data_IF_567127559618
#
_entry.id   IF_567127559618
#
_cell.length_a   1.000
_cell.length_b   1.000
_cell.length_c   1.000
_cell.angle_alpha   90.00
_cell.angle_beta   90.00
_cell.angle_gamma   90.00
#
_symmetry.space_group_name_H-M   'P 1'
#
loop_
_entity.id
_entity.type
_entity.pdbx_description
1 polymer ?
#
# COMPACT_ATOMS: atom_id res chain seq x y z
N UNK A 1 27.81 -35.89 -10.89
CA UNK A 1 27.38 -36.82 -12.28
C UNK A 1 26.18 -37.42 -11.81
N UNK A 2 24.96 -37.32 -11.77
CA UNK A 2 23.91 -38.46 -11.35
C UNK A 2 23.97 -39.28 -12.35
N UNK A 3 23.85 -41.12 -12.23
CA UNK A 3 24.27 -41.94 -13.51
C UNK A 3 22.52 -42.14 -13.72
N UNK A 4 22.24 -42.85 -15.05
CA UNK A 4 20.82 -42.54 -14.97
C UNK A 4 19.74 -43.55 -14.73
N UNK A 5 20.24 -44.64 -13.97
CA UNK A 5 19.59 -45.03 -12.95
C UNK A 5 19.08 -43.64 -11.63
N UNK A 6 19.89 -43.06 -11.54
CA UNK A 6 19.39 -42.11 -10.01
C UNK A 6 18.72 -40.83 -10.95
N UNK A 7 18.11 -40.70 -12.36
CA UNK A 7 16.78 -40.14 -12.54
C UNK A 7 15.60 -40.37 -12.27
N UNK A 8 15.11 -40.07 -11.24
CA UNK A 8 13.33 -39.93 -11.23
C UNK A 8 12.69 -39.67 -11.98
N UNK A 9 11.50 -40.08 -12.41
CA UNK A 9 11.12 -39.90 -13.64
C UNK A 9 10.05 -39.30 -12.96
N UNK A 10 8.66 -38.98 -13.83
CA UNK A 10 6.99 -38.11 -13.38
C UNK A 10 6.79 -39.24 -12.87
N UNK A 11 6.02 -39.14 -12.02
CA UNK A 11 5.23 -40.30 -10.53
C UNK A 11 3.82 -39.25 -10.96
N UNK A 12 2.78 -40.73 -10.60
CA UNK A 12 0.94 -40.44 -10.89
C UNK A 12 0.74 -39.80 -12.01
N UNK A 13 0.16 -38.48 -12.35
CA UNK A 13 -0.12 -38.11 -13.53
C UNK A 13 0.53 -37.03 -14.47
N UNK A 14 1.84 -36.85 -13.37
CA UNK A 14 2.80 -36.21 -14.00
C UNK A 14 3.95 -37.40 -14.87
N UNK A 15 3.48 -38.20 -15.10
CA UNK A 15 4.23 -39.70 -16.31
C UNK A 15 3.72 -39.31 -17.44
N UNK A 16 2.54 -38.58 -17.78
CA UNK A 16 2.12 -38.33 -19.05
C UNK A 16 2.72 -36.64 -18.99
N UNK A 17 3.58 -36.42 -19.91
CA UNK A 17 3.78 -34.95 -20.73
C UNK A 17 2.62 -33.85 -20.82
N UNK A 18 2.48 -32.99 -19.97
CA UNK A 18 2.03 -31.94 -20.45
C UNK A 18 2.60 -30.48 -20.79
N UNK A 19 2.32 -29.77 -21.88
CA UNK A 19 3.06 -28.67 -22.31
C UNK A 19 2.81 -27.60 -21.30
N UNK A 20 3.74 -26.97 -21.21
CA UNK A 20 3.68 -25.84 -20.24
C UNK A 20 2.78 -24.76 -20.44
N UNK A 21 2.21 -24.39 -19.37
CA UNK A 21 0.99 -23.78 -19.86
C UNK A 21 1.11 -22.00 -18.76
N UNK A 22 1.65 -20.73 -19.17
CA UNK A 22 2.04 -19.56 -18.92
C UNK A 22 0.45 -18.77 -18.90
N UNK A 23 0.35 -18.07 -17.68
CA UNK A 23 -0.63 -16.92 -17.75
C UNK A 23 -0.73 -16.12 -18.30
N UNK A 24 -1.75 -15.35 -19.15
CA UNK A 24 -1.40 -14.54 -20.17
C UNK A 24 -0.87 -13.45 -19.78
N UNK A 25 -1.35 -12.65 -18.57
CA UNK A 25 -1.42 -11.95 -17.49
C UNK A 25 0.43 -11.75 -17.34
N UNK A 26 1.19 -12.62 -16.91
CA UNK A 26 2.18 -12.46 -16.62
C UNK A 26 3.32 -12.64 -18.35
N UNK A 27 2.78 -13.10 -19.77
CA UNK A 27 3.56 -12.64 -20.90
C UNK A 27 3.13 -11.12 -21.24
N UNK A 28 1.50 -10.75 -21.36
CA UNK A 28 1.31 -9.67 -21.59
C UNK A 28 1.26 -8.34 -20.97
N UNK A 29 2.46 -8.01 -20.83
CA UNK A 29 2.05 -6.81 -18.89
C UNK A 29 1.71 -5.64 -19.66
N UNK A 30 1.73 -5.31 -20.84
CA UNK A 30 1.65 -3.64 -21.45
C UNK A 30 0.06 -3.48 -22.25
N UNK A 31 -0.77 -4.48 -22.55
CA UNK A 31 -1.89 -4.95 -23.22
C UNK A 31 -2.62 -5.36 -22.94
N UNK A 32 -3.13 -6.30 -22.58
CA UNK A 32 -4.08 -7.56 -22.92
C UNK A 32 -4.63 -8.09 -24.09
N UNK A 33 -3.88 -8.81 -24.49
CA UNK A 33 -4.67 -9.12 -26.05
C UNK A 33 -6.07 -9.69 -26.31
N UNK A 34 -7.00 -9.49 -26.84
CA UNK A 34 -8.53 -9.52 -27.20
C UNK A 34 -8.41 -11.37 -27.96
N UNK A 35 -8.83 -12.04 -27.16
CA UNK A 35 -8.89 -13.12 -27.45
C UNK A 35 -10.72 -13.18 -28.32
N UNK A 36 -10.89 -13.93 -29.63
CA UNK A 36 -12.11 -13.92 -30.33
C UNK A 36 -12.06 -15.52 -30.66
N UNK A 37 -13.34 -16.08 -30.35
CA UNK A 37 -13.80 -17.11 -30.72
C UNK A 37 -14.96 -17.07 -31.62
N UNK A 38 -15.11 -17.52 -32.98
CA UNK A 38 -16.24 -17.50 -33.81
C UNK A 38 -16.91 -16.12 -33.58
N UNK A 39 -15.58 -14.98 -33.35
CA UNK A 39 -16.20 -13.25 -33.49
C UNK A 39 -16.51 -12.81 -32.48
N UNK A 40 -16.68 -13.86 -31.44
CA UNK A 40 -16.88 -13.58 -29.85
C UNK A 40 -16.08 -13.21 -29.08
N UNK A 41 -15.94 -12.16 -27.81
CA UNK A 41 -15.28 -11.63 -27.27
C UNK A 41 -14.83 -12.91 -26.44
N UNK A 42 -13.56 -13.29 -25.28
CA UNK A 42 -13.68 -13.79 -24.42
C UNK A 42 -11.95 -13.09 -23.73
N UNK A 43 -11.99 -13.29 -22.68
CA UNK A 43 -10.83 -13.32 -21.40
C UNK A 43 -9.95 -14.13 -21.91
N UNK A 44 -8.66 -14.24 -22.22
CA UNK A 44 -7.94 -15.06 -22.16
C UNK A 44 -6.83 -15.18 -20.87
N UNK A 45 -7.00 -16.29 -20.54
CA UNK A 45 -6.58 -16.66 -18.89
C UNK A 45 -5.49 -17.25 -19.21
N UNK A 46 -4.95 -18.10 -19.70
CA UNK A 46 -3.89 -18.97 -20.20
C UNK A 46 -3.81 -19.48 -21.50
N UNK A 47 -2.02 -19.83 -21.76
CA UNK A 47 -1.59 -19.65 -23.05
C UNK A 47 -0.92 -21.48 -22.79
N UNK A 48 -0.89 -22.24 -24.09
CA UNK A 48 0.37 -23.30 -23.93
C UNK A 48 0.38 -23.43 -25.32
N UNK A 49 1.72 -24.48 -26.23
CA UNK A 49 1.39 -24.87 -27.01
C UNK A 49 0.89 -25.37 -28.05
N UNK A 50 -0.23 -26.22 -27.11
CA UNK A 50 -1.28 -26.95 -27.67
C UNK A 50 -3.12 -26.07 -27.51
N UNK A 51 -2.96 -25.01 -27.23
CA UNK A 51 -4.00 -24.46 -26.85
C UNK A 51 -4.28 -23.16 -25.82
N UNK A 52 -5.21 -23.23 -25.63
CA UNK A 52 -5.38 -21.63 -24.75
C UNK A 52 -6.83 -22.30 -23.27
N UNK A 53 -6.60 -21.16 -22.02
CA UNK A 53 -7.71 -21.12 -21.37
C UNK A 53 -8.72 -20.12 -21.51
N UNK A 54 -9.69 -19.77 -21.81
CA UNK A 54 -10.50 -18.56 -21.79
C UNK A 54 -11.48 -18.69 -21.03
N UNK A 55 -12.36 -17.08 -20.52
CA UNK A 55 -13.32 -16.91 -19.53
C UNK A 55 -14.23 -16.41 -20.49
N UNK A 56 -15.52 -16.38 -19.97
CA UNK A 56 -16.35 -16.04 -20.69
C UNK A 56 -17.07 -15.19 -19.50
N UNK A 57 -18.04 -13.91 -19.11
CA UNK A 57 -19.13 -13.63 -18.70
C UNK A 57 -19.98 -14.16 -18.57
N UNK A 58 -21.29 -14.13 -17.11
CA UNK A 58 -22.14 -14.69 -17.39
C UNK A 58 -23.29 -14.18 -18.08
N UNK A 59 -24.03 -15.05 -19.05
CA UNK A 59 -24.90 -14.85 -20.04
C UNK A 59 -24.38 -15.36 -21.46
N UNK A 60 -22.98 -15.76 -21.45
CA UNK A 60 -22.56 -16.01 -22.80
C UNK A 60 -22.44 -17.68 -23.08
N UNK A 61 -23.20 -18.61 -22.11
CA UNK A 61 -22.96 -19.65 -21.81
C UNK A 61 -23.26 -20.84 -22.57
N UNK A 62 -24.24 -20.19 -23.87
CA UNK A 62 -25.27 -21.45 -24.24
C UNK A 62 -24.82 -21.60 -25.31
N UNK A 63 -23.81 -21.13 -26.12
CA UNK A 63 -23.16 -21.36 -27.43
C UNK A 63 -22.21 -22.28 -27.89
N UNK A 64 -21.66 -22.77 -26.71
CA UNK A 64 -19.92 -23.15 -26.85
C UNK A 64 -20.19 -24.75 -26.25
N UNK A 65 -19.95 -26.20 -27.04
CA UNK A 65 -20.25 -27.16 -26.51
C UNK A 65 -19.04 -28.19 -26.59
N UNK A 66 -18.17 -29.36 -25.71
CA UNK A 66 -17.43 -29.74 -26.03
C UNK A 66 -17.18 -30.56 -27.45
N UNK A 67 -16.20 -30.65 -28.17
CA UNK A 67 -15.98 -30.99 -29.52
C UNK A 67 -16.52 -29.97 -30.45
N UNK A 68 -17.13 -29.08 -30.58
CA UNK A 68 -17.03 -27.69 -31.23
C UNK A 68 -16.14 -26.71 -31.58
N UNK A 69 -16.04 -27.24 -33.05
CA UNK A 69 -14.81 -26.57 -33.62
C UNK A 69 -15.17 -24.78 -33.78
N UNK A 70 -13.93 -24.21 -33.47
CA UNK A 70 -14.31 -22.55 -33.70
C UNK A 70 -13.25 -21.82 -34.45
N UNK A 71 -13.35 -20.91 -34.76
CA UNK A 71 -11.86 -19.67 -35.26
C UNK A 71 -11.64 -19.30 -34.16
N UNK A 72 -10.31 -19.59 -34.11
CA UNK A 72 -9.40 -18.52 -33.04
C UNK A 72 -8.53 -17.38 -33.08
N UNK A 73 -8.79 -16.45 -33.10
CA UNK A 73 -7.93 -15.38 -33.36
C UNK A 73 -7.29 -14.30 -31.67
N UNK A 74 -6.62 -14.19 -31.99
CA UNK A 74 -5.46 -13.40 -30.97
C UNK A 74 -4.78 -11.61 -31.24
N UNK A 75 -5.52 -10.93 -30.53
CA UNK A 75 -4.83 -9.90 -31.60
C UNK A 75 -4.74 -8.32 -30.44
N UNK A 76 -3.75 -7.69 -30.65
CA UNK A 76 -3.80 -6.46 -29.86
C UNK A 76 -4.06 -5.09 -30.58
N UNK A 77 -4.95 -4.43 -29.91
CA UNK A 77 -5.11 -3.54 -31.28
C UNK A 77 -5.82 -3.76 -32.52
N UNK A 78 -5.40 -3.57 -33.83
CA UNK A 78 -5.87 -4.03 -34.59
C UNK A 78 -4.86 -5.08 -35.79
N UNK A 79 -4.01 -5.15 -34.94
CA UNK A 79 -2.72 -6.24 -35.06
C UNK A 79 -2.89 -7.80 -34.51
N UNK A 80 -3.34 -8.85 -35.55
CA UNK A 80 -3.30 -10.08 -35.15
C UNK A 80 -1.87 -10.71 -34.45
N UNK A 81 -1.55 -11.26 -33.49
CA UNK A 81 -0.89 -12.14 -32.69
C UNK A 81 -0.95 -13.98 -33.22
N UNK A 82 -2.23 -13.98 -33.39
CA UNK A 82 -2.29 -15.50 -33.44
C UNK A 82 -3.62 -15.52 -34.05
N UNK A 83 -3.80 -16.71 -35.30
CA UNK A 83 -5.06 -16.70 -36.30
C UNK A 83 -4.68 -18.41 -36.43
N UNK A 84 -6.13 -19.08 -36.11
CA UNK A 84 -6.17 -20.42 -36.85
C UNK A 84 -7.35 -21.31 -35.73
N UNK A 85 -7.46 -22.63 -36.11
CA UNK A 85 -8.84 -23.27 -35.44
C UNK A 85 -8.33 -24.00 -33.98
N UNK A 86 -9.42 -24.24 -33.80
CA UNK A 86 -9.77 -24.40 -32.08
C UNK A 86 -10.83 -25.39 -32.05
N UNK A 87 -10.54 -26.33 -31.25
CA UNK A 87 -12.06 -27.31 -30.74
C UNK A 87 -11.98 -26.75 -29.00
N UNK A 88 -13.42 -26.46 -28.89
CA UNK A 88 -13.64 -26.58 -27.39
C UNK A 88 -13.46 -28.13 -26.85
N UNK A 89 -12.29 -28.45 -26.04
CA UNK A 89 -11.99 -29.43 -25.24
C UNK A 89 -12.77 -29.56 -24.30
N UNK A 90 -12.89 -28.21 -23.24
CA UNK A 90 -13.62 -28.62 -21.80
C UNK A 90 -14.13 -27.34 -21.91
N UNK A 91 -15.90 -27.55 -21.27
CA UNK A 91 -16.52 -26.47 -20.84
C UNK A 91 -16.70 -26.55 -19.58
N UNK A 92 -16.19 -25.29 -18.35
CA UNK A 92 -16.45 -25.29 -16.80
C UNK A 92 -17.37 -24.31 -16.31
N UNK A 93 -18.74 -24.52 -16.15
CA UNK A 93 -19.08 -23.33 -15.37
C UNK A 93 -18.56 -23.01 -13.90
N UNK A 94 -18.80 -21.74 -13.28
CA UNK A 94 -18.21 -20.84 -12.40
C UNK A 94 -19.15 -20.10 -11.74
N UNK A 95 -19.53 -19.73 -10.37
CA UNK A 95 -20.19 -18.94 -10.04
C UNK A 95 -20.21 -17.52 -10.53
N UNK A 96 -18.90 -17.17 -11.53
CA UNK A 96 -18.83 -15.98 -11.95
C UNK A 96 -19.11 -15.69 -13.21
N UNK A 97 -19.08 -17.03 -14.32
CA UNK A 97 -18.82 -17.09 -15.79
C UNK A 97 -18.42 -18.39 -16.07
N UNK A 98 -18.10 -18.64 -17.44
CA UNK A 98 -17.54 -20.30 -17.50
C UNK A 98 -16.45 -19.85 -18.01
N UNK A 99 -15.48 -20.65 -17.80
CA UNK A 99 -13.92 -21.33 -18.59
C UNK A 99 -14.23 -22.66 -19.26
N UNK A 100 -13.82 -22.04 -20.51
CA UNK A 100 -13.26 -22.93 -21.18
C UNK A 100 -12.10 -23.02 -21.65
N UNK A 101 -11.56 -24.38 -22.04
CA UNK A 101 -10.42 -25.10 -22.32
C UNK A 101 -10.28 -25.24 -24.09
N UNK A 102 -9.40 -24.38 -24.88
CA UNK A 102 -9.64 -24.84 -26.21
C UNK A 102 -8.62 -25.43 -26.74
N UNK A 103 -8.23 -26.78 -27.04
CA UNK A 103 -7.46 -26.91 -27.93
C UNK A 103 -7.09 -26.91 -29.52
N UNK A 104 -5.69 -26.31 -29.65
CA UNK A 104 -5.74 -26.36 -31.33
C UNK A 104 -5.90 -27.55 -32.35
N UNK A 105 -5.94 -27.00 -33.68
CA UNK A 105 -6.27 -28.09 -34.41
C UNK A 105 -5.29 -27.80 -35.44
N UNK A 106 -4.96 -27.21 -35.93
CA UNK A 106 -4.44 -26.70 -37.21
C UNK A 106 -2.41 -26.26 -37.09
N UNK A 107 -2.65 -25.68 -35.96
CA UNK A 107 -1.34 -25.17 -36.14
C UNK A 107 -1.43 -24.87 -34.43
N UNK A 108 0.43 -24.73 -34.00
CA UNK A 108 0.78 -24.82 -32.67
C UNK A 108 0.92 -23.49 -32.14
N UNK A 109 0.85 -22.94 -30.70
CA UNK A 109 1.27 -21.63 -30.09
C UNK A 109 2.45 -21.37 -29.88
N UNK A 110 2.89 -20.60 -31.10
CA UNK A 110 4.88 -20.82 -30.70
C UNK A 110 4.61 -19.59 -29.23
N UNK A 111 4.62 -19.69 -28.19
CA UNK A 111 5.05 -18.75 -27.27
C UNK A 111 6.23 -17.83 -27.35
N UNK A 112 7.02 -17.84 -27.59
CA UNK A 112 8.17 -16.86 -27.91
C UNK A 112 7.97 -16.14 -29.20
N UNK A 113 7.70 -16.47 -30.41
CA UNK A 113 7.10 -15.86 -31.50
C UNK A 113 6.04 -15.02 -30.80
N UNK A 114 5.08 -15.05 -30.30
CA UNK A 114 3.74 -14.50 -30.05
C UNK A 114 3.65 -13.53 -29.52
N UNK A 115 5.00 -13.21 -28.43
CA UNK A 115 5.26 -12.25 -27.17
C UNK A 115 6.31 -11.65 -28.17
N UNK A 116 7.39 -12.07 -28.60
CA UNK A 116 8.27 -10.99 -29.61
C UNK A 116 7.11 -9.92 -30.47
N UNK A 117 6.06 -10.82 -31.22
CA UNK A 117 5.34 -9.93 -32.12
C UNK A 117 4.74 -9.09 -30.94
N UNK A 118 4.17 -9.36 -29.78
CA UNK A 118 2.96 -8.84 -28.91
C UNK A 118 4.57 -7.38 -28.65
N UNK A 119 5.35 -7.66 -28.82
CA UNK A 119 6.51 -6.73 -27.82
C UNK A 119 7.06 -5.70 -28.88
N UNK A 120 6.87 -6.04 -30.17
CA UNK A 120 7.25 -5.29 -31.29
C UNK A 120 6.13 -4.60 -31.54
N UNK A 121 4.78 -4.82 -31.95
CA UNK A 121 3.63 -4.00 -32.01
C UNK A 121 3.10 -3.21 -30.44
N UNK A 122 3.48 -3.16 -29.82
CA UNK A 122 2.93 -2.37 -28.41
C UNK A 122 4.10 -1.17 -28.54
N UNK A 123 5.25 -1.79 -28.58
CA UNK A 123 6.74 -0.99 -29.10
C UNK A 123 6.48 0.39 -29.89
N UNK A 124 6.10 -0.22 -31.10
CA UNK A 124 5.59 0.70 -32.35
C UNK A 124 4.33 1.73 -31.84
N UNK A 125 3.24 0.92 -31.18
CA UNK A 125 2.55 1.93 -30.31
C UNK A 125 2.76 2.78 -29.80
N UNK A 126 3.69 2.60 -29.02
CA UNK A 126 4.29 3.67 -27.93
C UNK A 126 5.07 4.55 -28.53
N UNK A 127 5.93 3.97 -29.33
CA UNK A 127 6.98 5.09 -30.39
C UNK A 127 5.85 6.53 -31.23
N UNK A 128 4.58 5.47 -31.87
CA UNK A 128 3.42 6.72 -32.84
C UNK A 128 3.30 7.83 -31.20
N UNK A 129 2.96 6.81 -29.63
CA UNK A 129 1.89 8.12 -28.52
C UNK A 129 3.42 8.92 -28.44
N UNK A 130 4.83 8.82 -28.19
CA UNK A 130 5.62 9.69 -28.28
C UNK A 130 6.02 10.79 -29.05
N UNK A 131 5.45 10.43 -30.39
CA UNK A 131 5.67 11.20 -31.76
C UNK A 131 4.59 12.18 -31.63
N UNK A 132 3.39 11.76 -31.02
CA UNK A 132 2.40 12.39 -30.92
C UNK A 132 2.18 12.97 -29.63
N UNK A 133 3.47 12.82 -28.68
CA UNK A 133 3.09 13.53 -27.17
C UNK A 133 3.29 15.14 -27.33
N UNK A 134 2.61 16.07 -26.53
CA UNK A 134 2.89 17.01 -26.35
C UNK A 134 3.13 17.23 -24.59
N UNK A 135 4.40 18.08 -24.16
CA UNK A 135 4.77 18.04 -23.03
C UNK A 135 3.96 18.92 -21.89
N UNK A 136 3.24 18.20 -21.23
CA UNK A 136 3.02 18.66 -20.01
C UNK A 136 0.97 18.98 -20.56
N UNK A 137 0.64 18.19 -21.72
CA UNK A 137 -0.78 17.98 -22.40
C UNK A 137 -1.65 17.89 -21.28
N UNK A 138 -2.74 17.93 -20.61
CA UNK A 138 -3.72 18.34 -19.47
C UNK A 138 -2.98 18.43 -18.25
N UNK A 139 -2.16 18.68 -18.47
CA UNK A 139 -1.52 20.16 -16.86
C UNK A 139 -1.28 21.25 -16.93
N UNK A 140 -1.82 21.51 -15.69
CA UNK A 140 -1.86 23.48 -15.66
C UNK A 140 -0.43 23.99 -15.40
N UNK A 141 -0.37 25.06 -15.89
CA UNK A 141 0.91 26.16 -16.44
C UNK A 141 1.23 26.29 -14.70
N UNK A 142 0.05 26.56 -13.80
CA UNK A 142 1.13 27.01 -12.94
C UNK A 142 1.11 25.41 -11.88
N UNK A 143 0.85 24.51 -12.01
CA UNK A 143 1.43 23.01 -11.50
C UNK A 143 2.93 22.79 -12.51
N UNK A 144 3.07 23.00 -13.47
CA UNK A 144 4.22 22.89 -14.31
C UNK A 144 5.41 23.75 -13.53
N UNK A 145 4.87 25.37 -13.31
CA UNK A 145 5.66 26.02 -12.60
C UNK A 145 5.92 26.07 -10.83
N UNK A 146 4.83 25.19 -10.58
CA UNK A 146 4.98 24.28 -9.31
C UNK A 146 7.03 23.06 -9.14
N UNK A 147 6.62 22.33 -10.34
CA UNK A 147 7.19 21.34 -10.44
C UNK A 147 8.83 22.21 -11.07
N UNK A 148 8.95 22.82 -11.55
CA UNK A 148 9.93 23.88 -12.37
C UNK A 148 10.98 24.52 -10.76
N UNK A 149 9.98 24.93 -10.11
CA UNK A 149 10.27 25.73 -8.66
C UNK A 149 10.92 24.71 -7.83
N UNK A 150 10.29 23.32 -7.39
CA UNK A 150 10.54 21.83 -6.70
C UNK A 150 12.06 21.86 -7.38
N UNK A 151 11.96 21.39 -8.47
CA UNK A 151 13.24 20.97 -9.33
C UNK A 151 14.50 22.05 -8.75
N UNK A 152 14.10 23.22 -9.18
CA UNK A 152 14.85 24.35 -8.56
C UNK A 152 15.70 24.31 -7.39
N UNK A 153 14.83 24.62 -6.52
CA UNK A 153 15.15 24.26 -4.90
C UNK A 153 16.12 23.17 -4.49
N UNK A 154 15.66 21.97 -4.76
CA UNK A 154 16.40 20.77 -4.34
C UNK A 154 17.60 20.24 -5.58
N UNK A 155 17.67 21.06 -6.84
CA UNK A 155 18.36 20.73 -7.80
C UNK A 155 19.94 22.00 -6.98
N UNK A 156 19.74 23.23 -6.74
CA UNK A 156 20.44 23.75 -6.06
C UNK A 156 21.18 23.55 -4.42
N UNK A 157 20.44 23.00 -4.05
CA UNK A 157 20.99 22.63 -2.59
C UNK A 157 21.62 21.51 -2.94
N UNK A 158 21.18 20.40 -4.06
CA UNK A 158 22.43 19.29 -4.21
C UNK A 158 23.90 19.72 -5.24
N UNK A 159 23.68 20.73 -6.17
CA UNK A 159 25.14 21.16 -6.26
C UNK A 159 25.93 22.02 -5.20
N UNK A 160 24.69 22.58 -4.65
CA UNK A 160 25.48 23.62 -3.25
C UNK A 160 26.45 22.20 -2.35
N UNK A 161 25.87 21.43 -2.07
CA UNK A 161 26.23 19.85 -1.13
C UNK A 161 27.13 19.36 -1.72
N UNK A 162 26.84 18.75 -3.01
CA UNK A 162 28.20 18.26 -3.75
C UNK A 162 29.45 18.93 -3.96
N UNK A 163 29.19 20.58 -4.05
CA UNK A 163 30.87 21.36 -3.76
C UNK A 163 31.45 20.95 -2.92
N UNK A 164 30.73 21.49 -1.76
CA UNK A 164 31.21 21.08 -0.40
C UNK A 164 31.90 20.04 -0.33
N UNK A 165 31.07 18.72 -0.93
CA UNK A 165 31.37 17.28 -0.38
C UNK A 165 32.47 17.26 -0.99
N UNK A 166 33.16 17.51 -2.30
CA UNK A 166 34.33 17.57 -2.74
C UNK A 166 35.77 17.91 -1.28
N UNK A 167 35.43 19.17 -0.30
CA UNK A 167 36.43 19.10 0.97
C UNK A 167 36.20 18.16 1.33
N UNK A 168 37.36 17.45 2.30
CA UNK A 168 36.70 16.47 3.34
C UNK A 168 36.23 17.18 4.93
N UNK A 169 35.35 16.90 4.56
CA UNK A 169 34.72 17.23 6.25
C UNK A 169 34.32 16.08 6.78
N UNK A 170 35.00 16.25 7.99
CA UNK A 170 34.46 15.14 9.30
C UNK A 170 32.94 14.86 9.39
N UNK A 171 32.55 14.18 10.27
CA UNK A 171 31.09 13.90 10.60
C UNK A 171 30.72 14.70 11.46
N UNK A 172 31.04 15.77 11.99
CA UNK A 172 30.40 16.81 13.12
C UNK A 172 30.09 17.90 12.09
N UNK A 173 31.56 18.48 11.13
CA UNK A 173 30.67 19.35 10.17
C UNK A 173 29.82 18.79 9.22
N UNK A 174 29.98 17.56 8.81
CA UNK A 174 29.30 17.66 8.16
C UNK A 174 27.40 17.48 8.54
N UNK A 175 27.32 17.36 9.80
CA UNK A 175 26.13 16.91 10.66
C UNK A 175 25.38 18.51 10.93
N UNK A 176 26.95 19.59 11.30
CA UNK A 176 26.16 21.03 11.63
C UNK A 176 25.86 21.95 10.50
N UNK A 177 26.42 21.41 9.09
CA UNK A 177 26.03 22.16 7.92
C UNK A 177 24.20 21.37 7.58
N UNK A 178 24.35 20.36 7.46
CA UNK A 178 23.14 19.58 7.60
C UNK A 178 21.78 20.07 8.43
N UNK A 179 22.30 20.42 9.54
CA UNK A 179 21.25 21.08 10.59
C UNK A 179 20.91 22.76 9.80
N UNK A 180 22.12 23.16 9.29
CA UNK A 180 21.83 24.40 8.58
C UNK A 180 21.22 24.16 7.74
N UNK A 181 21.35 23.46 6.68
CA UNK A 181 20.47 23.57 5.35
C UNK A 181 18.79 23.08 5.85
N UNK A 182 18.72 22.31 6.59
CA UNK A 182 16.97 21.69 7.38
C UNK A 182 16.57 23.32 7.71
N UNK A 183 17.27 24.03 8.31
CA UNK A 183 16.77 25.48 8.59
C UNK A 183 16.14 26.38 7.34
N UNK A 184 17.21 26.09 6.50
CA UNK A 184 16.56 27.34 5.34
C UNK A 184 15.86 26.48 4.42
N UNK A 185 15.81 25.14 4.09
CA UNK A 185 14.82 24.43 3.73
C UNK A 185 13.32 24.24 3.85
N UNK A 186 13.70 23.94 4.46
CA UNK A 186 11.85 23.53 5.43
C UNK A 186 11.10 24.23 5.00
N UNK A 187 11.00 25.80 5.49
CA UNK A 187 10.11 26.61 5.04
C UNK A 187 9.68 26.78 3.32
N UNK A 188 10.40 26.47 2.96
CA UNK A 188 10.75 26.84 1.73
C UNK A 188 9.97 25.48 1.19
N UNK A 189 10.19 24.22 1.64
CA UNK A 189 9.68 23.08 1.04
C UNK A 189 8.43 23.17 1.47
N UNK A 190 8.00 23.77 2.96
CA UNK A 190 6.57 23.92 2.84
C UNK A 190 5.61 24.42 2.29
N UNK A 191 6.43 25.91 2.16
CA UNK A 191 5.72 27.03 1.11
C UNK A 191 5.21 26.13 -0.49
N UNK A 192 6.20 25.10 -0.95
CA UNK A 192 6.23 24.34 -2.10
C UNK A 192 4.70 23.49 -1.72
N UNK A 193 4.90 22.89 -0.72
CA UNK A 193 4.36 21.82 -0.54
C UNK A 193 2.49 22.13 -0.65
N UNK A 194 2.68 23.29 0.35
CA UNK A 194 1.02 23.40 0.72
C UNK A 194 0.35 24.39 -0.82
N UNK A 195 1.32 24.24 -1.57
CA UNK A 195 1.01 25.34 -3.01
C UNK A 195 0.57 24.16 -3.82
N UNK A 196 1.06 22.95 -3.88
CA UNK A 196 1.22 21.65 -4.13
C UNK A 196 -0.15 21.05 -3.72
N UNK A 197 -0.58 20.89 -2.54
CA UNK A 197 -1.80 20.62 -1.98
C UNK A 197 -3.07 21.18 -2.66
N UNK A 198 -3.28 22.63 -2.61
CA UNK A 198 -3.84 23.61 -3.64
C UNK A 198 -3.95 22.94 -4.96
N UNK A 199 -3.01 22.87 -5.85
CA UNK A 199 -2.95 22.72 -6.85
C UNK A 199 -3.76 21.06 -7.09
N UNK A 200 -3.51 19.98 -6.61
CA UNK A 200 -3.69 18.69 -6.10
C UNK A 200 -5.29 18.35 -6.28
N UNK A 201 -5.95 19.44 -5.23
CA UNK A 201 -7.31 19.30 -5.19
C UNK A 201 -8.29 19.43 -5.93
N UNK A 202 -7.39 20.88 -7.20
CA UNK A 202 -8.50 21.66 -8.04
C UNK A 202 -8.30 19.89 -9.12
N UNK A 203 -7.65 18.83 -8.62
CA UNK A 203 -7.42 17.74 -10.01
C UNK A 203 -8.24 16.74 -9.52
N UNK A 204 -8.49 16.42 -8.48
CA UNK A 204 -8.52 15.58 -7.60
C UNK A 204 -10.50 15.01 -8.16
N UNK A 205 -11.31 15.53 -8.74
CA UNK A 205 -12.29 15.14 -9.22
C UNK A 205 -12.48 15.04 -10.74
N UNK A 206 -11.24 15.21 -11.67
CA UNK A 206 -11.13 15.30 -12.98
C UNK A 206 -10.27 14.41 -13.45
N UNK A 207 -10.86 13.33 -13.64
CA UNK A 207 -9.79 12.14 -13.98
C UNK A 207 -8.94 11.62 -14.87
N UNK A 208 -9.11 13.06 -16.48
CA UNK A 208 -8.33 12.97 -17.17
C UNK A 208 -6.82 13.85 -16.55
N UNK A 209 -7.55 15.29 -16.18
CA UNK A 209 -6.54 15.72 -15.07
C UNK A 209 -5.58 15.32 -14.31
N UNK A 210 -6.35 14.48 -13.42
CA UNK A 210 -5.59 13.82 -12.39
C UNK A 210 -4.64 12.71 -12.82
N UNK A 211 -4.99 11.86 -13.79
CA UNK A 211 -3.90 10.61 -14.57
C UNK A 211 -2.90 11.60 -15.26
N UNK A 212 -3.15 12.91 -15.97
CA UNK A 212 -2.04 13.37 -16.81
C UNK A 212 -1.40 14.13 -15.88
N UNK A 213 -2.00 14.60 -15.01
CA UNK A 213 -0.88 15.45 -13.41
C UNK A 213 0.01 14.68 -13.00
N UNK A 214 -0.76 13.06 -12.59
CA UNK A 214 0.06 12.70 -11.90
C UNK A 214 1.16 11.67 -12.94
N UNK A 215 1.14 11.35 -13.64
CA UNK A 215 2.03 11.22 -15.02
C UNK A 215 3.01 11.51 -15.07
N UNK A 216 2.32 13.17 -15.12
CA UNK A 216 3.64 14.67 -15.15
C UNK A 216 4.36 14.64 -14.10
N UNK A 217 4.10 14.26 -13.37
CA UNK A 217 4.72 14.42 -11.20
C UNK A 217 5.69 12.90 -11.45
N UNK A 218 5.80 11.96 -11.60
CA UNK A 218 6.13 10.60 -11.86
C UNK A 218 7.46 10.85 -12.77
N UNK A 219 7.06 11.38 -14.30
CA UNK A 219 8.22 11.73 -14.84
C UNK A 219 9.24 12.73 -14.58
N UNK A 220 8.56 13.78 -14.09
CA UNK A 220 9.37 15.00 -13.82
C UNK A 220 9.96 15.19 -12.42
N UNK A 221 9.29 15.29 -11.43
CA UNK A 221 9.42 15.04 -10.27
C UNK A 221 9.58 14.29 -9.63
N UNK A 222 9.08 13.18 -9.30
CA UNK A 222 9.38 11.81 -8.51
C UNK A 222 10.89 11.30 -8.52
N UNK A 223 11.57 11.43 -9.55
CA UNK A 223 13.05 11.06 -9.87
C UNK A 223 13.74 11.79 -8.87
N UNK A 224 14.45 13.09 -8.60
CA UNK A 224 14.44 14.10 -7.94
C UNK A 224 14.42 13.42 -6.73
N UNK A 225 13.17 13.16 -5.93
CA UNK A 225 12.67 12.94 -4.48
C UNK A 225 13.50 11.06 -4.26
N UNK A 226 13.40 10.30 -4.77
CA UNK A 226 13.71 9.46 -4.48
C UNK A 226 15.56 8.80 -4.83
N UNK A 227 16.17 9.99 -3.78
CA UNK A 227 17.18 10.40 -3.30
C UNK A 227 17.11 9.73 -2.17
N UNK A 228 15.98 10.37 -1.69
CA UNK A 228 15.63 10.37 0.12
C UNK A 228 14.87 9.08 0.31
N UNK A 229 15.72 7.96 0.94
CA UNK A 229 15.18 6.71 1.54
C UNK A 229 13.63 6.48 1.96
N UNK A 230 13.18 7.14 2.44
CA UNK A 230 11.88 7.75 3.32
C UNK A 230 10.76 7.32 1.38
N UNK A 231 11.31 8.49 0.71
CA UNK A 231 10.29 9.13 -0.77
C UNK A 231 10.62 7.41 -1.83
N UNK A 232 11.94 6.98 -1.70
CA UNK A 232 12.27 6.01 -2.24
C UNK A 232 10.72 4.87 -2.52
N UNK A 233 11.09 4.43 -0.65
CA UNK A 233 10.76 3.25 -0.01
C UNK A 233 9.11 3.56 -0.43
N UNK A 234 8.53 4.61 0.02
CA UNK A 234 6.95 4.83 -0.02
C UNK A 234 6.66 5.08 -1.72
N UNK A 235 7.37 5.31 -2.84
CA UNK A 235 7.14 4.93 -4.10
C UNK A 235 7.03 3.48 -4.67
N UNK A 236 8.36 3.17 -4.34
CA UNK A 236 8.71 1.74 -4.88
C UNK A 236 8.23 0.29 -4.17
N UNK A 237 7.27 0.70 -3.06
CA UNK A 237 6.00 -0.16 -2.09
C UNK A 237 7.02 -1.42 -2.10
N UNK A 238 8.23 -1.67 -1.75
CA UNK A 238 8.69 -3.24 -1.81
C UNK A 238 7.74 -4.20 -1.32
N UNK A 239 6.90 -4.10 0.20
CA UNK A 239 6.06 -4.74 0.15
C UNK A 239 4.49 -4.95 -0.28
N UNK A 240 4.31 -4.23 -1.37
CA UNK A 240 3.16 -4.23 -2.65
C UNK A 240 2.05 -3.55 -1.63
N UNK A 241 2.67 -2.66 -0.97
CA UNK A 241 1.61 -1.64 -0.33
C UNK A 241 2.29 0.01 0.31
N UNK A 242 1.87 1.04 0.00
CA UNK A 242 2.59 2.01 0.94
C UNK A 242 2.42 2.43 2.51
N UNK A 243 3.71 2.80 2.54
CA UNK A 243 3.30 3.10 4.23
C UNK A 243 3.69 1.91 5.28
N UNK A 244 4.68 1.25 4.81
CA UNK A 244 5.01 -0.16 5.53
C UNK A 244 5.62 0.22 6.80
N UNK A 245 5.60 -1.18 7.65
CA UNK A 245 6.19 -0.78 8.75
C UNK A 245 7.70 -0.59 9.00
N UNK A 246 8.27 -0.68 7.82
CA UNK A 246 9.67 0.20 7.71
C UNK A 246 9.96 2.10 7.78
N UNK A 247 8.57 2.13 6.62
CA UNK A 247 8.97 3.53 6.78
C UNK A 247 8.17 4.09 7.70
N UNK A 248 7.37 3.45 8.67
CA UNK A 248 7.00 3.62 10.10
C UNK A 248 8.62 3.64 10.97
N UNK A 249 9.28 3.03 10.86
CA UNK A 249 10.52 2.78 11.65
C UNK A 249 11.29 4.00 10.70
N UNK A 250 11.49 4.28 9.72
CA UNK A 250 12.19 5.17 9.55
C UNK A 250 11.64 6.61 10.38
N UNK A 251 10.69 7.02 10.47
CA UNK A 251 9.88 8.09 10.94
C UNK A 251 10.09 8.10 12.73
N UNK A 252 9.91 7.20 13.56
CA UNK A 252 10.22 6.57 15.03
C UNK A 252 11.74 7.02 14.95
N UNK A 253 12.51 6.77 14.16
CA UNK A 253 14.13 6.65 14.42
C UNK A 253 14.57 8.16 14.60
N UNK A 254 14.36 8.73 13.45
CA UNK A 254 14.19 10.10 13.20
C UNK A 254 15.54 10.69 11.79
N UNK A 255 16.15 9.62 12.02
CA UNK A 255 17.34 9.88 11.31
C UNK A 255 17.58 10.17 10.25
N UNK A 256 19.23 11.01 9.68
CA UNK A 256 19.22 11.05 8.07
C UNK A 256 19.64 10.23 7.76
N UNK A 257 18.79 9.71 6.44
CA UNK A 257 19.41 8.61 5.91
C UNK A 257 19.74 8.60 4.93
N UNK A 258 20.88 8.22 3.84
CA UNK A 258 21.70 8.55 2.60
C UNK A 258 23.17 8.28 2.97
N UNK A 259 23.68 8.11 1.50
CA UNK A 259 24.95 7.54 1.45
C UNK A 259 25.93 9.46 1.16
N UNK A 260 25.04 10.30 0.80
CA UNK A 260 25.41 11.76 0.36
C UNK A 260 24.92 12.40 1.29
N UNK A 261 25.04 14.05 1.44
CA UNK A 261 24.48 14.98 2.42
C UNK A 261 23.38 14.97 1.29
N UNK A 262 23.28 15.18 0.44
CA UNK A 262 21.75 15.51 -0.55
C UNK A 262 21.14 14.48 -0.43
N UNK A 263 20.92 13.47 -0.09
CA UNK A 263 20.33 12.42 -0.03
C UNK A 263 20.00 12.37 1.60
N UNK A 264 20.67 12.29 2.44
CA UNK A 264 20.38 12.92 3.62
C UNK A 264 19.31 14.10 4.03
N UNK A 265 19.14 15.35 3.18
CA UNK A 265 18.72 16.42 3.14
C UNK A 265 17.32 16.09 2.57
N UNK A 266 17.32 15.07 1.45
CA UNK A 266 15.84 15.16 0.55
C UNK A 266 15.05 13.47 1.94
N UNK A 267 16.10 12.75 2.21
CA UNK A 267 15.31 11.74 3.16
C UNK A 267 14.67 12.90 4.35
N UNK A 268 15.25 14.04 4.90
CA UNK A 268 15.23 14.84 5.70
C UNK A 268 13.38 15.76 5.38
N UNK A 269 13.25 15.82 4.37
CA UNK A 269 12.07 16.61 4.15
C UNK A 269 10.91 15.18 3.41
N UNK A 270 11.45 14.16 3.55
CA UNK A 270 10.22 13.15 3.72
C UNK A 270 9.59 12.74 5.10
N UNK A 271 10.77 12.98 6.19
CA UNK A 271 10.50 12.82 7.09
C UNK A 271 9.40 14.11 7.90
N UNK A 272 9.44 15.52 7.49
CA UNK A 272 8.29 16.70 7.65
C UNK A 272 7.42 16.30 7.33
N UNK A 273 7.38 15.59 5.62
CA UNK A 273 5.70 15.22 5.68
C UNK A 273 4.89 13.99 6.51
N UNK A 274 6.12 13.07 6.96
CA UNK A 274 5.81 12.08 7.62
C UNK A 274 5.49 11.97 8.92
N UNK A 275 5.77 13.56 9.77
CA UNK A 275 5.81 14.19 10.82
C UNK A 275 4.88 13.29 11.85
N UNK A 276 3.37 13.42 11.27
CA UNK A 276 2.65 12.80 12.10
C UNK A 276 2.23 11.77 12.42
N UNK A 277 3.11 10.80 11.82
CA UNK A 277 3.25 9.27 12.57
C UNK A 277 4.04 9.23 13.50
N UNK A 278 5.03 9.93 13.92
CA UNK A 278 5.48 10.12 15.44
C UNK A 278 4.63 10.60 16.16
N UNK A 279 4.12 11.32 15.93
CA UNK A 279 3.30 12.29 16.59
C UNK A 279 2.38 11.56 17.37
N UNK A 280 1.27 10.74 16.61
CA UNK A 280 0.57 9.79 16.17
C UNK A 280 0.96 8.43 17.87
N UNK A 281 2.04 8.25 17.65
CA UNK A 281 2.90 7.20 18.02
C UNK A 281 2.53 7.31 19.71
N UNK A 282 3.13 8.87 19.68
CA UNK A 282 3.30 9.28 21.02
C UNK A 282 2.02 9.59 21.79
N UNK A 283 1.00 10.19 21.15
CA UNK A 283 -0.54 9.91 21.66
C UNK A 283 -0.67 8.71 22.01
N UNK A 284 -0.74 7.64 21.02
CA UNK A 284 -0.90 6.21 21.48
C UNK A 284 -0.97 5.26 22.52
N UNK A 285 0.88 5.96 23.19
CA UNK A 285 1.58 5.41 24.04
C UNK A 285 0.56 6.66 25.84
N UNK A 286 0.46 7.70 24.94
CA UNK A 286 -0.20 7.81 26.28
C UNK A 286 -1.21 7.70 26.84
N UNK A 287 -2.22 7.23 25.80
CA UNK A 287 -3.53 6.46 25.78
C UNK A 287 -3.36 5.20 26.41
N UNK A 288 -2.45 4.47 26.23
CA UNK A 288 -2.10 3.13 26.84
C UNK A 288 -1.68 3.61 28.27
N UNK A 289 -0.74 4.41 28.71
CA UNK A 289 -0.49 4.67 30.22
C UNK A 289 -1.79 5.14 30.42
N UNK A 290 -2.56 6.24 30.45
CA UNK A 290 -3.79 6.38 30.78
C UNK A 290 -5.34 5.46 30.86
N UNK A 291 -4.97 4.24 30.04
CA UNK A 291 -5.86 3.22 30.21
C UNK A 291 -4.95 2.29 31.29
N UNK A 292 -4.16 2.10 31.85
CA UNK A 292 -2.86 1.13 32.54
C UNK A 292 -3.16 1.89 33.68
N UNK A 293 -3.30 2.96 34.28
CA UNK A 293 -3.59 3.82 35.02
C UNK A 293 -4.89 4.42 35.44
N UNK A 294 -5.76 3.88 34.88
CA UNK A 294 -7.00 3.91 35.32
C UNK A 294 -7.48 2.78 36.25
N UNK A 295 -8.47 2.88 37.14
CA UNK A 295 -8.59 2.23 38.31
C UNK A 295 -9.58 0.80 37.47
N UNK A 296 -9.33 -0.15 37.82
CA UNK A 296 -10.41 -1.47 37.37
C UNK A 296 -9.31 -2.58 38.10
N UNK A 297 -10.46 -3.82 38.47
CA UNK A 297 -10.20 -4.98 38.83
C UNK A 297 -9.11 -6.17 37.29
N UNK A 298 -8.27 -6.48 37.91
CA UNK A 298 -7.07 -7.27 37.18
C UNK A 298 -6.00 -6.49 36.19
N UNK A 299 -5.97 -6.99 34.93
CA UNK A 299 -4.91 -6.28 33.94
C UNK A 299 -5.62 -5.70 32.88
N UNK A 300 -5.24 -4.15 32.88
CA UNK A 300 -5.36 -3.75 31.90
C UNK A 300 -5.39 -4.44 30.23
N UNK A 301 -6.24 -4.54 29.52
CA UNK A 301 -6.11 -5.27 28.42
C UNK A 301 -6.65 -4.15 26.93
N UNK A 302 -5.47 -4.06 26.13
CA UNK A 302 -5.36 -3.64 25.00
C UNK A 302 -5.08 -4.02 23.60
N UNK A 303 -5.71 -3.49 22.73
CA UNK A 303 -5.51 -4.07 21.61
C UNK A 303 -5.20 -3.01 20.15
N UNK A 304 -4.23 -3.36 19.99
CA UNK A 304 -4.17 -2.61 18.56
C UNK A 304 -4.34 -3.31 17.04
N UNK A 305 -4.64 -2.72 16.11
CA UNK A 305 -4.65 -3.58 14.80
C UNK A 305 -4.09 -2.73 13.57
N UNK A 306 -3.24 -3.24 12.70
CA UNK A 306 -1.97 -2.58 12.25
C UNK A 306 -1.17 -2.02 12.96
N UNK A 307 -0.72 -2.68 13.66
CA UNK A 307 0.03 -2.59 14.85
C UNK A 307 1.76 -1.91 13.76
N UNK A 308 1.74 -2.58 13.16
CA UNK A 308 3.17 -2.23 12.69
C UNK A 308 4.38 -2.53 13.74
N UNK A 309 5.30 -1.47 13.66
CA UNK A 309 6.47 -2.43 14.63
C UNK A 309 6.04 -1.62 16.07
N UNK A 310 5.02 -1.03 16.22
CA UNK A 310 4.43 -1.00 17.72
C UNK A 310 5.53 0.02 18.74
N UNK A 311 6.07 0.71 18.25
CA UNK A 311 6.88 1.82 19.28
C UNK A 311 6.45 1.95 19.86
N UNK A 312 5.05 2.68 20.28
CA UNK A 312 4.72 2.68 21.03
C UNK A 312 4.05 2.21 22.50
N UNK A 313 4.29 0.62 22.15
CA UNK A 313 4.17 -0.39 23.26
C UNK A 313 5.49 -0.72 23.63
N UNK A 314 6.37 -0.52 22.81
CA UNK A 314 7.67 -0.65 22.92
C UNK A 314 8.16 0.02 24.17
N UNK A 315 8.18 1.07 23.55
CA UNK A 315 8.75 2.42 24.83
C UNK A 315 7.95 2.75 25.70
N UNK A 316 6.87 2.03 25.84
CA UNK A 316 5.94 1.81 27.08
C UNK A 316 6.17 1.04 28.24
N UNK A 317 7.06 -0.32 27.29
CA UNK A 317 6.83 -1.31 28.12
C UNK A 317 8.28 -0.95 29.03
N UNK A 318 9.35 -0.29 28.29
CA UNK A 318 10.70 0.43 28.66
C UNK A 318 10.63 0.94 30.81
N UNK A 319 9.45 1.43 30.86
CA UNK A 319 9.60 1.88 31.92
C UNK A 319 10.00 0.68 33.08
N UNK A 320 10.61 1.50 34.28
CA UNK A 320 10.84 0.74 35.39
C UNK A 320 9.51 -0.66 35.60
N UNK A 321 8.87 -0.28 36.02
CA UNK A 321 7.31 -0.79 36.58
C UNK A 321 6.27 -0.37 35.93
N UNK A 322 5.25 -1.30 35.79
CA UNK A 322 3.79 -1.24 35.74
C UNK A 322 2.68 -0.64 36.78
N UNK A 323 2.26 0.80 36.37
CA UNK A 323 1.17 0.97 37.67
C UNK A 323 0.26 -0.50 38.10
N UNK A 324 -0.15 -0.95 36.96
CA UNK A 324 -0.86 -2.10 36.92
C UNK A 324 -0.60 -3.15 35.94
N UNK A 325 -1.06 -4.86 35.93
CA UNK A 325 -0.32 -5.43 34.78
C UNK A 325 -1.05 -4.73 33.48
N UNK A 326 -0.67 -5.59 32.36
CA UNK A 326 -1.09 -5.09 31.23
C UNK A 326 -0.75 -5.98 30.46
N UNK A 327 -2.00 -6.65 29.86
CA UNK A 327 -2.08 -7.51 28.51
C UNK A 327 -2.30 -6.60 26.83
N UNK A 328 -1.57 -6.61 26.20
CA UNK A 328 -0.97 -6.51 24.89
C UNK A 328 -1.89 -7.48 23.64
N UNK A 329 -2.75 -6.87 23.31
CA UNK A 329 -2.29 -7.58 21.98
C UNK A 329 -2.32 -6.96 20.61
N UNK A 330 -1.06 -7.30 19.64
CA UNK A 330 -0.68 -6.83 18.65
C UNK A 330 -1.31 -7.73 17.33
N UNK A 331 -2.18 -7.30 16.44
CA UNK A 331 -2.42 -7.26 15.39
C UNK A 331 -1.81 -7.06 13.78
N UNK A 332 -0.96 -7.73 13.26
CA UNK A 332 -1.00 -7.50 11.81
C UNK A 332 -0.67 -8.45 10.87
N UNK A 333 -1.14 -7.34 9.45
CA UNK A 333 -0.60 -8.72 8.25
C UNK A 333 0.62 -9.03 7.68
N UNK A 334 1.70 -8.22 8.67
CA UNK A 334 2.75 -8.10 8.03
C UNK A 334 3.27 -9.11 9.04
N UNK A 335 3.75 -10.41 8.51
CA UNK A 335 4.63 -10.70 9.49
C UNK A 335 6.27 -10.17 10.09
N UNK A 336 6.55 -9.72 9.01
CA UNK A 336 7.96 -8.60 9.49
C UNK A 336 8.01 -7.76 10.16
N UNK A 337 6.53 -7.10 10.42
CA UNK A 337 6.26 -6.19 11.34
C UNK A 337 6.19 -6.96 12.83
N UNK A 338 5.52 -7.86 12.81
CA UNK A 338 4.79 -8.71 14.15
C UNK A 338 6.50 -9.51 14.85
N UNK A 339 7.41 -9.87 13.74
CA UNK A 339 8.60 -9.91 14.09
C UNK A 339 9.43 -9.23 14.99
N UNK A 340 9.65 -7.94 14.17
CA UNK A 340 10.39 -6.52 14.89
C UNK A 340 9.71 -5.96 16.15
N UNK A 341 8.25 -6.04 16.54
CA UNK A 341 7.73 -5.88 17.50
C UNK A 341 7.91 -7.12 18.43
N UNK A 342 7.75 -8.23 18.13
CA UNK A 342 7.84 -9.12 19.35
C UNK A 342 9.50 -9.26 19.61
N UNK A 343 10.36 -9.24 19.16
CA UNK A 343 11.64 -9.58 19.55
C UNK A 343 11.99 -8.08 20.04
N UNK A 344 11.78 -6.63 19.86
CA UNK A 344 11.83 -5.76 20.83
C UNK A 344 11.00 -5.60 21.96
N UNK A 345 10.19 -6.13 22.32
CA UNK A 345 9.03 -6.00 23.61
C UNK A 345 9.44 -7.26 24.60
N UNK A 346 10.09 -8.72 23.80
CA UNK A 346 10.01 -9.74 24.51
C UNK A 346 10.54 -9.48 26.12
N UNK A 347 12.22 -8.82 25.51
CA UNK A 347 13.16 -8.69 26.65
C UNK A 347 12.33 -7.81 27.65
N UNK A 348 11.75 -6.90 27.52
CA UNK A 348 10.60 -6.18 28.43
C UNK A 348 9.68 -6.44 29.16
N UNK A 349 9.11 -7.39 28.67
CA UNK A 349 8.36 -8.61 29.55
C UNK A 349 8.97 -9.45 30.36
N UNK A 350 9.64 -9.94 29.76
CA UNK A 350 10.58 -10.93 30.73
C UNK A 350 11.24 -10.34 31.73
N UNK A 351 11.81 -9.12 31.73
CA UNK A 351 11.97 -8.17 32.50
C UNK A 351 10.94 -7.48 33.55
N UNK A 352 10.01 -6.89 33.12
CA UNK A 352 8.44 -6.86 33.98
C UNK A 352 7.67 -7.82 34.78
N UNK A 353 8.24 -9.33 34.22
CA UNK A 353 7.64 -10.56 35.36
C UNK A 353 6.51 -10.31 35.87
N UNK A 354 5.19 -10.98 35.71
CA UNK A 354 3.73 -10.68 35.64
C UNK A 354 3.27 -9.23 35.49
N UNK A 355 3.74 -8.55 35.37
CA UNK A 355 3.28 -6.79 34.83
C UNK A 355 2.85 -6.80 33.85
N UNK A 356 3.73 -7.75 32.93
CA UNK A 356 3.09 -7.31 31.01
C UNK A 356 2.94 -8.63 30.40
N UNK A 357 2.20 -8.98 29.65
CA UNK A 357 1.78 -10.06 28.26
C UNK A 357 1.76 -9.18 27.23
N UNK A 358 2.47 -9.60 26.28
CA UNK A 358 2.32 -9.36 24.69
C UNK A 358 2.10 -10.92 23.80
N UNK A 359 0.94 -10.56 23.03
CA UNK A 359 0.55 -12.05 22.42
C UNK A 359 0.44 -10.85 20.72
N UNK A 360 1.33 -11.46 19.98
CA UNK A 360 1.34 -11.59 18.17
C UNK A 360 0.43 -11.98 17.73
N UNK A 361 -0.65 -11.14 17.14
CA UNK A 361 -1.47 -12.45 16.04
C UNK A 361 -1.49 -11.88 14.45
N UNK A 362 -0.45 -12.83 13.70
CA UNK A 362 -0.71 -12.33 12.32
C UNK A 362 -2.19 -12.60 11.37
N UNK A 363 -2.85 -11.88 11.14
CA UNK A 363 -4.18 -11.72 10.73
C UNK A 363 -3.90 -10.84 9.24
N UNK A 364 -4.72 -11.48 8.01
CA UNK A 364 -4.63 -10.73 6.85
C UNK A 364 -5.56 -9.40 7.07
N UNK A 365 -5.54 -8.64 6.37
CA UNK A 365 -6.44 -7.36 6.14
C UNK A 365 -8.03 -7.86 6.01
N UNK A 366 -7.71 -9.01 5.31
CA UNK A 366 -9.31 -9.85 5.13
C UNK A 366 -10.09 -10.21 6.39
N UNK A 367 -9.33 -11.13 7.00
CA UNK A 367 -9.34 -11.58 8.53
C UNK A 367 -9.65 -10.43 9.90
N UNK A 368 -8.88 -9.41 9.52
CA UNK A 368 -9.25 -8.44 10.27
C UNK A 368 -10.94 -7.38 10.19
N UNK A 369 -11.47 -8.14 9.25
CA UNK A 369 -12.81 -7.80 8.90
C UNK A 369 -13.70 -8.95 9.63
N UNK A 370 -13.18 -10.19 9.97
CA UNK A 370 -14.09 -10.97 10.52
C UNK A 370 -13.60 -11.63 12.08
N UNK A 371 -14.09 -9.97 12.81
CA UNK A 371 -13.73 -9.66 14.41
C UNK A 371 -14.21 -10.93 14.79
N UNK A 372 -15.66 -11.13 14.60
CA UNK A 372 -15.72 -12.43 15.93
C UNK A 372 -14.77 -13.42 15.92
N UNK A 373 -14.31 -14.00 15.13
CA UNK A 373 -13.53 -15.38 15.25
C UNK A 373 -11.78 -14.61 16.10
N UNK A 374 -11.90 -13.73 15.52
CA UNK A 374 -9.91 -13.25 16.03
C UNK A 374 -10.20 -12.29 17.45
N UNK A 375 -11.33 -11.90 17.93
CA UNK A 375 -11.51 -11.37 18.85
C UNK A 375 -12.66 -12.02 20.13
N UNK A 376 -13.02 -13.31 19.59
CA UNK A 376 -13.88 -13.99 20.29
C UNK A 376 -12.52 -15.18 21.13
N UNK A 377 -10.89 -15.02 20.82
CA UNK A 377 -9.98 -15.82 21.20
C UNK A 377 -9.47 -14.65 22.30
N UNK A 378 -9.61 -13.12 22.41
CA UNK A 378 -9.00 -12.08 23.25
C UNK A 378 -9.93 -11.59 24.52
N UNK A 379 -11.33 -11.57 24.10
CA UNK A 379 -12.66 -11.16 25.10
C UNK A 379 -12.02 -9.54 24.75
N UNK A 380 -13.21 -9.26 26.10
CA UNK A 380 -13.46 -7.38 26.07
C UNK A 380 -12.02 -6.81 26.18
N UNK A 381 -12.02 -5.73 25.79
CA UNK A 381 -10.52 -4.71 25.84
C UNK A 381 -11.04 -3.35 26.19
N UNK A 382 -9.98 -2.91 27.24
CA UNK A 382 -10.40 -1.82 27.57
C UNK A 382 -9.92 -0.50 26.98
N UNK A 383 -8.69 -1.17 25.79
CA UNK A 383 -8.68 -0.08 25.16
C UNK A 383 -8.39 -0.65 23.57
N UNK A 384 -9.11 -0.33 22.79
CA UNK A 384 -9.06 -0.92 21.31
C UNK A 384 -8.44 0.33 20.49
N UNK A 385 -7.53 0.19 19.67
CA UNK A 385 -7.05 1.50 18.42
C UNK A 385 -6.79 0.64 17.20
N UNK A 386 -6.86 1.73 16.52
CA UNK A 386 -5.98 1.48 15.37
C UNK A 386 -5.86 2.45 14.08
N UNK A 387 -4.30 2.89 14.16
CA UNK A 387 -3.99 4.15 13.53
C UNK A 387 -3.71 4.17 12.24
N UNK A 388 -4.14 4.70 11.18
CA UNK A 388 -3.97 4.88 9.92
C UNK A 388 -4.57 3.64 8.93
N UNK A 389 -5.37 2.32 9.35
CA UNK A 389 -5.88 1.67 8.73
C UNK A 389 -6.87 2.02 8.12
N UNK A 390 -7.80 2.92 8.67
CA UNK A 390 -9.19 3.39 7.79
C UNK A 390 -8.96 4.44 6.64
N UNK A 391 -7.79 5.07 6.34
CA UNK A 391 -7.45 6.00 5.62
C UNK A 391 -7.76 5.13 4.22
N UNK A 392 -7.70 3.37 3.76
CA UNK A 392 -7.74 3.27 3.00
C UNK A 392 -9.62 2.40 2.97
N UNK A 393 -9.83 2.95 4.03
CA UNK A 393 -11.46 2.75 3.51
C UNK A 393 -12.51 3.45 3.55
N UNK A 394 -12.92 2.85 2.17
CA UNK A 394 -14.18 3.65 1.88
C UNK A 394 -15.39 3.92 2.83
N UNK A 395 -15.99 4.82 3.40
CA UNK A 395 -17.04 5.18 4.65
C UNK A 395 -17.95 4.23 5.10
N UNK A 396 -18.33 3.41 3.92
CA UNK A 396 -19.35 2.40 4.42
C UNK A 396 -19.03 0.69 5.43
N UNK A 397 -17.51 0.73 4.73
CA UNK A 397 -16.93 -0.26 5.07
C UNK A 397 -16.00 0.19 6.69
N UNK A 398 -15.82 0.89 6.36
CA UNK A 398 -15.04 1.81 7.65
C UNK A 398 -16.17 2.35 8.37
N UNK A 399 -17.40 2.34 8.96
CA UNK A 399 -18.11 2.46 9.45
C UNK A 399 -18.58 1.09 10.23
N UNK A 400 -18.47 -0.39 9.00
CA UNK A 400 -19.20 -1.30 9.34
C UNK A 400 -17.57 -1.73 10.42
N UNK A 401 -16.31 -1.54 9.88
CA UNK A 401 -15.46 -2.38 10.85
C UNK A 401 -15.43 -1.38 12.20
N UNK A 402 -15.90 -0.05 12.15
CA UNK A 402 -15.60 0.24 13.52
C UNK A 402 -16.88 0.03 14.47
N UNK A 403 -17.85 -0.60 13.75
CA UNK A 403 -18.99 -0.66 14.70
C UNK A 403 -18.91 -2.01 15.23
N UNK A 404 -18.08 -2.90 14.65
CA UNK A 404 -17.73 -4.17 14.70
C UNK A 404 -16.49 -4.48 15.32
N UNK A 405 -15.60 -3.82 15.76
CA UNK A 405 -14.43 -3.03 16.80
C UNK A 405 -15.14 -2.67 17.97
N UNK A 406 -15.76 -2.13 17.83
CA UNK A 406 -16.64 -1.71 19.13
C UNK A 406 -17.25 -2.36 20.25
N UNK A 407 -17.52 -3.51 19.45
CA UNK A 407 -18.48 -4.75 20.27
C UNK A 407 -17.71 -5.70 21.33
N UNK A 408 -16.09 -5.23 21.20
CA UNK A 408 -14.83 -5.62 22.01
C UNK A 408 -14.47 -5.07 22.66
N UNK A 409 -15.22 -3.62 22.98
CA UNK A 409 -14.85 -2.60 24.11
C UNK A 409 -15.44 -2.77 24.88
N UNK A 410 -14.61 -3.04 26.47
CA UNK A 410 -15.22 -3.34 27.31
C UNK A 410 -16.16 -2.00 28.10
N UNK A 411 -17.25 -2.20 28.81
CA UNK A 411 -17.95 -1.12 29.56
C UNK A 411 -17.42 -0.35 30.18
N UNK A 412 -16.94 1.13 30.02
CA UNK A 412 -15.76 2.13 30.50
C UNK A 412 -14.69 1.82 29.69
N UNK A 413 -14.67 1.39 28.73
CA UNK A 413 -13.71 1.09 27.46
C UNK A 413 -13.73 2.29 26.44
N UNK A 414 -12.41 2.26 25.29
CA UNK A 414 -12.53 3.16 24.29
C UNK A 414 -12.15 2.29 23.13
N UNK A 415 -12.45 2.83 22.13
CA UNK A 415 -11.79 3.19 21.01
C UNK A 415 -11.41 4.01 20.04
N UNK A 416 -10.07 3.84 20.11
CA UNK A 416 -9.39 5.19 18.64
C UNK A 416 -8.93 4.79 17.54
N UNK A 417 -9.50 5.41 16.73
CA UNK A 417 -9.10 5.04 15.35
C UNK A 417 -8.85 6.31 14.78
N UNK A 418 -7.45 6.55 13.89
CA UNK A 418 -7.05 7.78 13.05
C UNK A 418 -7.68 7.95 11.71
N UNK A 419 -7.12 9.18 11.24
CA UNK A 419 -7.61 8.60 9.46
C UNK A 419 -6.54 10.27 9.08
N UNK A 420 -6.06 10.18 7.91
CA UNK A 420 -5.44 11.74 7.16
C UNK A 420 -6.26 12.76 7.29
N UNK A 421 -6.74 14.10 8.08
CA UNK A 421 -7.23 15.11 8.33
C UNK A 421 -7.66 15.69 7.03
N UNK A 422 -8.04 16.39 6.73
CA UNK A 422 -8.57 17.16 5.25
C UNK A 422 -8.57 18.85 5.56
N UNK A 423 -7.60 19.37 4.85
CA UNK A 423 -6.83 20.47 5.87
C UNK A 423 -5.95 21.01 5.00
N UNK A 424 -5.44 22.87 4.48
CA UNK A 424 -4.11 23.03 3.69
C UNK A 424 -3.20 22.18 4.17
N UNK A 425 -3.11 21.90 5.00
CA UNK A 425 -2.00 21.22 5.97
C UNK A 425 -1.74 19.82 5.04
N UNK A 426 -2.54 18.96 4.84
CA UNK A 426 -2.70 17.98 4.29
C UNK A 426 -1.37 16.76 3.70
N UNK A 427 -1.07 15.75 3.65
CA UNK A 427 -0.47 15.16 3.09
C UNK A 427 -0.39 15.13 1.38
N UNK A 428 -1.79 15.57 0.73
CA UNK A 428 -2.17 15.27 -0.56
C UNK A 428 -0.70 14.88 -1.47
N UNK A 429 -0.38 16.32 -1.84
CA UNK A 429 0.31 16.25 -2.88
C UNK A 429 1.65 15.73 -3.15
N UNK A 430 2.56 15.41 -1.55
CA UNK A 430 3.51 14.55 -1.72
C UNK A 430 3.37 13.43 -1.75
N UNK A 431 2.25 13.01 -0.88
CA UNK A 431 1.37 11.15 -1.07
C UNK A 431 0.84 10.85 -2.40
N UNK A 432 0.01 11.69 -2.63
CA UNK A 432 -0.93 10.87 -4.14
C UNK A 432 0.00 11.44 -5.19
N UNK A 433 0.90 12.44 -5.60
CA UNK A 433 1.52 12.70 -6.48
C UNK A 433 2.66 12.55 -6.80
N UNK A 434 3.54 12.50 -5.46
CA UNK A 434 4.67 12.21 -5.67
C UNK A 434 5.32 10.85 -5.26
N UNK A 435 4.82 9.95 -4.38
CA UNK A 435 4.93 8.63 -4.02
C UNK A 435 3.84 7.49 -4.97
N UNK A 436 2.58 8.05 -5.51
CA UNK A 436 1.33 7.32 -5.60
C UNK A 436 0.87 6.37 -4.66
N UNK A 437 0.68 7.82 -3.32
CA UNK A 437 0.47 6.78 -2.02
C UNK A 437 -0.83 7.83 -1.66
N UNK A 438 -1.92 6.44 -2.37
CA UNK A 438 -3.18 7.09 -1.89
C UNK A 438 -4.22 6.86 -0.72
N UNK A 439 -5.10 7.53 -0.24
CA UNK A 439 -5.48 7.53 0.58
C UNK A 439 -6.55 8.12 0.94
N UNK A 440 -7.55 8.01 2.10
CA UNK A 440 -8.97 8.83 1.26
C UNK A 440 -8.97 9.80 3.52
N UNK A 441 -8.81 11.12 2.54
CA UNK A 441 -8.92 12.38 3.47
C UNK A 441 -10.37 12.48 4.28
N UNK A 442 -10.23 12.90 5.56
CA UNK A 442 -11.60 12.86 6.31
C UNK A 442 -11.43 14.41 6.47
N UNK A 443 -12.55 15.05 6.97
CA UNK A 443 -12.96 16.23 7.79
C UNK A 443 -13.47 15.75 8.70
N UNK A 444 -14.07 16.53 9.87
CA UNK A 444 -14.34 16.23 11.49
C UNK A 444 -15.89 15.38 11.47
N UNK A 445 -16.77 16.21 10.35
CA UNK A 445 -17.93 15.30 10.65
C UNK A 445 -18.00 14.09 9.41
N UNK A 446 -17.48 13.96 8.63
CA UNK A 446 -17.00 12.59 8.20
C UNK A 446 -16.61 11.64 9.28
N UNK A 447 -15.89 11.68 10.36
CA UNK A 447 -15.11 11.34 11.25
C UNK A 447 -16.18 10.72 11.96
N UNK A 448 -17.13 11.58 12.65
CA UNK A 448 -17.92 11.57 13.53
C UNK A 448 -18.91 10.48 12.76
N UNK A 449 -19.25 10.94 11.84
CA UNK A 449 -20.73 10.00 10.61
C UNK A 449 -20.06 8.36 10.90
N UNK A 450 -18.72 7.90 11.20
CA UNK A 450 -18.48 7.02 10.91
C UNK A 450 -19.03 5.76 12.76
N UNK A 451 -18.89 6.63 13.48
CA UNK A 451 -19.87 6.31 14.66
C UNK A 451 -21.36 6.39 15.10
N UNK A 452 -21.65 6.62 13.94
CA UNK A 452 -23.53 6.59 14.28
C UNK A 452 -23.94 5.55 13.93
N UNK A 453 -24.95 5.63 14.78
CA UNK A 453 -25.95 4.11 15.07
C UNK A 453 -24.87 2.88 16.10
N UNK A 454 -23.97 3.50 16.68
CA UNK A 454 -23.17 2.66 17.53
C UNK A 454 -24.22 2.48 18.90
N UNK A 455 -24.67 1.66 19.60
CA UNK A 455 -25.34 1.88 21.01
C UNK A 455 -24.59 2.06 22.32
N UNK A 456 -24.85 2.74 22.92
CA UNK A 456 -24.56 2.94 24.13
C UNK A 456 -22.72 3.77 23.89
N UNK A 457 -22.60 4.61 23.23
CA UNK A 457 -21.37 5.00 22.52
C UNK A 457 -20.83 6.57 22.57
N UNK A 458 -19.89 7.19 23.33
CA UNK A 458 -19.85 9.09 23.28
C UNK A 458 -18.80 8.91 21.89
N UNK A 459 -19.10 9.59 20.85
CA UNK A 459 -18.09 9.98 19.95
C UNK A 459 -17.61 11.45 20.40
N UNK A 460 -16.11 11.38 20.27
CA UNK A 460 -15.33 12.98 19.72
C UNK A 460 -14.48 12.94 19.09
N UNK A 461 -14.03 13.73 18.26
CA UNK A 461 -12.87 14.12 17.40
C UNK A 461 -11.68 14.73 18.41
N UNK A 462 -10.68 14.38 17.82
CA UNK A 462 -9.44 15.30 18.53
C UNK A 462 -9.08 15.66 17.32
N UNK A 463 -7.55 16.69 16.53
CA UNK A 463 -6.93 16.74 16.03
C UNK A 463 -5.16 16.17 16.76
N UNK A 464 -4.55 15.70 15.63
CA UNK A 464 -2.68 15.36 16.62
C UNK A 464 -2.34 17.10 16.64
N UNK A 465 -1.14 17.14 17.01
CA UNK A 465 -0.76 18.27 17.26
C UNK A 465 0.08 19.43 15.80
N UNK A 466 0.22 18.11 14.33
CA UNK A 466 0.65 18.84 13.35
C UNK A 466 -0.96 19.16 12.85
N UNK A 467 -1.90 18.92 13.18
CA UNK A 467 -2.78 19.13 12.43
C UNK A 467 -3.47 18.38 11.31
N UNK A 468 -2.82 17.17 10.99
CA UNK A 468 -2.54 16.51 9.70
C UNK A 468 -3.58 15.48 9.65
N UNK A 469 -3.88 14.83 10.94
CA UNK A 469 -4.43 13.19 11.54
C UNK A 469 -5.52 14.20 12.47
N UNK A 470 -6.75 13.18 11.93
CA UNK A 470 -8.24 13.57 13.06
C UNK A 470 -8.04 12.42 13.39
N UNK A 471 -8.24 11.71 15.09
CA UNK A 471 -8.29 11.06 15.57
C UNK A 471 -10.14 10.88 15.95
N UNK A 472 -11.02 9.99 15.93
CA UNK A 472 -12.18 9.57 16.61
C UNK A 472 -11.76 8.55 18.03
N UNK A 473 -12.56 9.04 18.55
CA UNK A 473 -12.65 8.22 20.14
C UNK A 473 -13.58 8.21 20.58
N UNK A 474 -14.17 6.81 20.58
CA UNK A 474 -15.73 6.70 20.92
C UNK A 474 -15.79 5.62 22.17
N UNK A 475 -16.07 6.26 23.11
CA UNK A 475 -16.28 5.73 24.26
C UNK A 475 -17.29 5.01 24.74
N UNK A 476 -17.09 3.60 25.46
CA UNK A 476 -18.62 2.68 25.84
C UNK A 476 -19.35 3.61 27.32
N UNK A 477 -20.12 3.74 27.27
CA UNK A 477 -20.51 3.73 28.73
C UNK A 477 -20.47 2.77 29.54
N UNK A 478 -20.68 3.07 30.71
CA UNK A 478 -19.92 1.96 31.93
C UNK A 478 -21.29 1.36 31.91
#
# INVERSE_FOLDING_TARGET
MRTYEELSGGEGRRVFFRAERFRARDLFQRAMPRLMLDQTPFTLCDVSVSGFAAFAPPKSEDVYNPEMRVAVQLAVGDSYLFEGTGEVARVEPTQTGTKLGIRLLDRSFNVPQVVTKYKEITLRTDLAGFARMEPGAGVSAEYRTLCADTLHLLRSYRAGLERISQTKLDDGAAADLLASCEEQILPQWRALWHRGNALAEAVMDDLDALAATKKFTELVLTPEFMAGAIWKRSYEKPLGYPGDFQIMSMVYDWRREGGSLYEKLVHRIGLDVAECIATRMVMMRQEIAKTVLADGAGAAKITTLGCGPAREIIDYLKLRELPRPAHLTLIDQDHGALELAYEATHPEVIRLHKQANVTCLHASFSQLFKTRELFGAIGAQDFVYSVGLIDYLQARRAKAWISSLYTFVAPGGKLIISNMYKTPGSNLWPMEFICDWNVIYRDEREMLALANGIPNAVAETSLDPTGRVILLTVHKKA
#
